data_IF_282106449821
#
_entry.id   IF_282106449821
#
_cell.length_a   1.000
_cell.length_b   1.000
_cell.length_c   1.000
_cell.angle_alpha   90.00
_cell.angle_beta   90.00
_cell.angle_gamma   90.00
#
_symmetry.space_group_name_H-M   'P 1'
#
loop_
_entity.id
_entity.type
_entity.pdbx_description
1 polymer ?
#
# COMPACT_ATOMS: atom_id res chain seq x y z
N UNK A 1 -15.50 -12.36 7.17
CA UNK A 1 -14.60 -12.10 5.79
C UNK A 1 -13.42 -11.24 6.52
N UNK A 2 -12.20 -12.03 6.99
CA UNK A 2 -10.93 -11.19 7.15
C UNK A 2 -10.01 -11.13 5.97
N UNK A 3 -10.33 -11.62 4.93
CA UNK A 3 -9.21 -11.40 3.69
C UNK A 3 -10.15 -10.09 3.04
N UNK A 4 -9.62 -9.25 2.18
CA UNK A 4 -9.76 -8.47 1.20
C UNK A 4 -9.06 -8.43 -0.20
N UNK A 5 -8.48 -9.59 -0.38
CA UNK A 5 -7.59 -9.58 -1.51
C UNK A 5 -8.13 -9.01 -2.89
N UNK A 6 -9.84 -9.77 -2.72
CA UNK A 6 -10.74 -9.93 -3.84
C UNK A 6 -10.88 -8.79 -4.31
N UNK A 7 -11.33 -7.24 -3.80
CA UNK A 7 -11.27 -6.04 -4.41
C UNK A 7 -9.94 -5.63 -4.86
N UNK A 8 -9.43 -5.88 -4.29
CA UNK A 8 -7.49 -5.09 -4.61
C UNK A 8 -7.07 -5.87 -5.98
N UNK A 9 -7.34 -7.41 -6.26
CA UNK A 9 -7.10 -8.29 -7.59
C UNK A 9 -8.00 -7.62 -8.49
N UNK A 10 -9.02 -7.72 -8.33
CA UNK A 10 -10.34 -7.99 -9.37
C UNK A 10 -11.09 -6.79 -9.82
N UNK A 11 -10.29 -5.17 -9.42
CA UNK A 11 -10.83 -4.36 -9.39
C UNK A 11 -11.57 -3.50 -10.30
N UNK A 12 -10.89 -3.73 -11.57
CA UNK A 12 -11.76 -3.82 -12.85
C UNK A 12 -12.84 -4.85 -13.31
N UNK A 13 -12.82 -5.60 -13.15
CA UNK A 13 -14.40 -6.77 -12.97
C UNK A 13 -15.07 -5.83 -12.42
N UNK A 14 -14.61 -5.37 -11.15
CA UNK A 14 -15.96 -4.54 -9.76
C UNK A 14 -16.21 -3.55 -10.46
N UNK A 15 -15.86 -2.70 -10.99
CA UNK A 15 -15.68 -1.17 -11.86
C UNK A 15 -16.93 -1.49 -13.25
N UNK A 16 -16.52 -2.72 -13.60
CA UNK A 16 -17.56 -2.98 -14.67
C UNK A 16 -18.90 -3.67 -14.58
N UNK A 17 -18.91 -4.20 -13.23
CA UNK A 17 -19.78 -4.87 -12.59
C UNK A 17 -20.67 -3.85 -11.83
N UNK A 18 -20.46 -2.31 -11.18
CA UNK A 18 -20.76 -1.80 -10.24
C UNK A 18 -20.94 -0.32 -11.55
N UNK A 19 -20.30 -0.50 -12.58
CA UNK A 19 -20.70 0.46 -13.54
C UNK A 19 -21.98 0.37 -14.64
N UNK A 20 -22.67 -1.33 -14.78
CA UNK A 20 -23.26 -1.61 -15.63
C UNK A 20 -24.31 -1.97 -14.64
N UNK A 21 -25.75 -0.64 -15.14
CA UNK A 21 -26.85 -0.50 -15.04
C UNK A 21 -27.87 -2.19 -15.14
N UNK A 22 -27.14 -3.22 -15.60
CA UNK A 22 -28.68 -4.03 -15.53
C UNK A 22 -27.32 -4.98 -15.36
N UNK A 23 -26.56 -4.99 -14.50
CA UNK A 23 -25.60 -5.83 -13.61
C UNK A 23 -26.80 -6.79 -12.36
N UNK A 24 -26.24 -7.98 -12.95
CA UNK A 24 -27.29 -9.13 -12.03
C UNK A 24 -27.35 -8.95 -10.82
N UNK A 25 -26.12 -8.22 -10.41
CA UNK A 25 -25.43 -8.19 -8.63
C UNK A 25 -26.42 -7.16 -8.31
N UNK A 26 -27.21 -6.19 -8.77
CA UNK A 26 -28.08 -5.49 -8.61
C UNK A 26 -29.19 -6.09 -8.17
N UNK A 27 -29.55 -6.93 -8.65
CA UNK A 27 -30.73 -7.92 -7.92
C UNK A 27 -32.38 -7.32 -8.86
N UNK A 28 -32.06 -6.72 -9.95
CA UNK A 28 -33.29 -5.81 -10.42
C UNK A 28 -33.32 -4.33 -9.65
N UNK A 29 -32.35 -3.94 -8.75
CA UNK A 29 -32.90 -3.14 -8.04
C UNK A 29 -31.88 -1.49 -8.66
N UNK A 30 -32.33 -0.50 -8.98
CA UNK A 30 -31.66 0.65 -9.21
C UNK A 30 -30.15 0.49 -8.82
N UNK A 31 -29.17 1.19 -9.49
CA UNK A 31 -27.77 1.08 -8.92
C UNK A 31 -27.79 2.27 -7.69
N UNK A 32 -28.13 3.14 -8.06
CA UNK A 32 -28.30 4.77 -7.17
C UNK A 32 -29.10 4.17 -5.70
N UNK A 33 -30.31 3.16 -5.49
CA UNK A 33 -30.62 2.82 -4.08
C UNK A 33 -29.74 2.00 -3.19
N UNK A 34 -28.52 0.67 -3.72
CA UNK A 34 -27.73 0.21 -3.60
C UNK A 34 -26.72 1.33 -2.61
N UNK A 35 -25.64 2.16 -3.97
CA UNK A 35 -24.98 2.83 -3.56
C UNK A 35 -25.47 3.99 -2.26
N UNK A 36 -26.71 4.64 -2.63
CA UNK A 36 -27.05 5.60 -1.30
C UNK A 36 -27.48 4.45 0.16
N UNK A 37 -27.84 3.27 0.36
CA UNK A 37 -27.31 2.61 1.01
C UNK A 37 -26.24 2.22 1.39
N UNK A 38 -25.14 1.86 0.76
CA UNK A 38 -23.16 1.67 1.54
C UNK A 38 -23.13 3.07 1.84
N UNK A 39 -23.29 4.20 1.12
CA UNK A 39 -22.93 5.43 1.34
C UNK A 39 -23.21 5.81 3.00
N UNK A 40 -24.78 5.61 3.24
CA UNK A 40 -25.26 5.74 4.53
C UNK A 40 -24.58 4.60 5.55
N UNK A 41 -24.49 3.65 5.16
CA UNK A 41 -23.31 2.69 6.10
C UNK A 41 -22.44 3.05 6.80
N UNK A 42 -22.09 3.47 5.34
CA UNK A 42 -20.31 4.07 5.48
C UNK A 42 -20.35 5.30 6.77
N UNK A 43 -21.04 6.78 6.46
CA UNK A 43 -21.21 7.39 6.80
C UNK A 43 -21.48 7.60 7.73
N UNK A 44 -22.02 5.96 8.76
CA UNK A 44 -22.45 5.92 10.06
C UNK A 44 -21.35 5.49 10.96
N UNK A 45 -20.31 4.91 10.30
CA UNK A 45 -18.75 4.56 11.31
C UNK A 45 -18.26 5.65 11.77
N UNK A 46 -17.44 5.27 12.82
CA UNK A 46 -16.78 6.23 13.54
C UNK A 46 -15.71 6.67 12.37
N UNK A 47 -15.24 7.84 12.30
CA UNK A 47 -13.83 8.03 11.63
C UNK A 47 -12.53 8.04 12.25
N UNK A 48 -11.56 7.66 11.59
CA UNK A 48 -10.18 7.56 12.06
C UNK A 48 -9.46 8.35 10.83
N UNK A 49 -8.21 8.44 11.62
CA UNK A 49 -7.12 9.26 10.83
C UNK A 49 -6.69 8.34 9.79
N UNK A 50 -6.47 8.52 8.82
CA UNK A 50 -5.83 7.97 7.86
C UNK A 50 -4.65 6.81 7.88
N UNK A 51 -3.49 7.74 8.21
CA UNK A 51 -2.29 6.71 8.53
C UNK A 51 -2.67 5.65 9.61
N UNK A 52 -3.24 6.15 10.67
CA UNK A 52 -3.61 5.19 11.98
C UNK A 52 -4.14 3.86 11.64
N UNK A 53 -4.62 3.82 10.47
CA UNK A 53 -5.36 2.67 10.09
C UNK A 53 -4.67 1.88 8.81
N UNK A 54 -3.42 2.66 8.38
CA UNK A 54 -3.05 2.24 6.88
C UNK A 54 -1.40 2.20 7.43
N UNK A 55 -1.17 1.40 8.85
CA UNK A 55 0.30 0.72 9.12
C UNK A 55 0.58 -0.58 8.54
N UNK A 56 1.53 -0.86 8.56
CA UNK A 56 2.20 -2.07 8.00
C UNK A 56 3.73 -2.60 8.58
N UNK A 57 4.40 -3.73 8.49
CA UNK A 57 5.23 -4.18 9.15
C UNK A 57 6.35 -4.70 7.85
N UNK A 58 7.12 -4.22 7.83
CA UNK A 58 8.02 -4.79 6.53
C UNK A 58 9.10 -6.07 7.39
N UNK A 59 8.23 -7.02 6.78
CA UNK A 59 8.37 -8.41 7.51
C UNK A 59 10.24 -9.69 7.15
N UNK A 60 10.89 -9.51 7.80
CA UNK A 60 11.46 -9.67 6.92
C UNK A 60 11.14 -11.50 6.10
N UNK A 61 11.75 -11.60 5.16
CA UNK A 61 11.24 -12.83 4.58
C UNK A 61 11.21 -14.26 4.86
N UNK A 62 12.52 -14.83 5.29
CA UNK A 62 12.54 -15.87 5.96
C UNK A 62 11.58 -15.79 7.15
N UNK A 63 11.66 -15.22 8.29
CA UNK A 63 10.89 -15.01 9.07
C UNK A 63 9.48 -14.73 9.71
N UNK A 64 9.04 -14.11 8.51
CA UNK A 64 7.61 -13.66 8.23
C UNK A 64 6.86 -13.15 9.38
N UNK A 65 7.45 -12.00 10.41
CA UNK A 65 7.09 -11.86 11.44
C UNK A 65 7.03 -12.70 12.78
N UNK A 66 7.56 -14.01 12.54
CA UNK A 66 7.42 -14.99 13.89
C UNK A 66 8.86 -14.94 15.03
N UNK A 67 9.46 -13.64 15.03
CA UNK A 67 10.67 -13.51 15.56
C UNK A 67 10.52 -12.11 16.59
N UNK A 68 10.91 -11.98 17.77
CA UNK A 68 10.47 -10.83 18.55
C UNK A 68 11.41 -9.10 17.60
N UNK A 69 10.46 -8.11 17.64
CA UNK A 69 10.64 -6.93 17.30
C UNK A 69 12.44 -6.66 17.39
N UNK A 70 12.36 -6.92 18.87
CA UNK A 70 13.82 -6.20 19.74
C UNK A 70 14.91 -7.28 18.70
N UNK A 71 14.99 -8.34 18.00
CA UNK A 71 15.80 -8.77 16.94
C UNK A 71 15.71 -8.06 15.90
N UNK A 72 15.30 -7.04 15.50
CA UNK A 72 15.49 -6.24 14.62
C UNK A 72 15.37 -6.96 13.43
N UNK A 73 15.04 -7.80 12.91
CA UNK A 73 14.91 -8.12 11.64
C UNK A 73 13.22 -7.46 11.11
N UNK A 74 12.37 -7.07 11.59
CA UNK A 74 11.27 -6.18 11.37
C UNK A 74 11.22 -5.03 11.23
N UNK A 75 11.01 -4.34 10.33
CA UNK A 75 10.83 -2.53 10.29
C UNK A 75 9.97 -1.99 10.65
N UNK A 76 9.21 -1.30 11.24
CA UNK A 76 8.03 -0.53 11.28
C UNK A 76 7.58 -0.60 12.91
N UNK A 77 5.57 -0.38 12.99
CA UNK A 77 5.23 -0.40 11.99
C UNK A 77 5.38 1.01 11.05
N UNK A 78 5.08 1.44 9.91
CA UNK A 78 5.19 2.84 9.10
C UNK A 78 3.95 3.14 8.54
N UNK A 79 3.39 4.36 8.37
CA UNK A 79 2.18 4.19 7.48
C UNK A 79 2.13 4.57 6.09
N UNK A 80 1.94 4.00 5.46
CA UNK A 80 1.58 4.08 3.75
C UNK A 80 0.73 4.72 3.64
N UNK A 81 1.21 5.97 2.61
CA UNK A 81 0.52 6.93 2.13
C UNK A 81 -0.46 6.17 0.96
N UNK A 82 -1.91 7.13 0.71
CA UNK A 82 -2.28 6.98 -0.36
C UNK A 82 -3.09 4.97 -0.48
N UNK A 83 -3.76 4.81 -1.64
CA UNK A 83 -4.01 3.32 -1.88
C UNK A 83 -3.81 3.05 -3.35
N UNK A 84 -4.71 2.15 -4.19
CA UNK A 84 -4.19 1.83 -5.37
C UNK A 84 -4.86 2.39 -6.17
N UNK A 85 -5.62 3.25 -6.16
CA UNK A 85 -5.98 4.51 -7.04
C UNK A 85 -4.93 5.99 -7.13
N UNK A 86 -4.31 6.03 -6.15
CA UNK A 86 -3.58 7.21 -5.68
C UNK A 86 -1.90 6.75 -6.42
N UNK A 87 -1.28 7.99 -7.06
CA UNK A 87 0.34 8.07 -6.99
C UNK A 87 0.50 7.59 -6.35
N UNK A 88 1.19 7.68 -5.17
CA UNK A 88 1.92 6.95 -3.84
C UNK A 88 1.57 5.34 -3.85
N UNK A 89 0.35 4.78 -4.73
CA UNK A 89 0.24 3.56 -4.22
C UNK A 89 0.12 2.35 -3.21
N UNK A 90 -0.26 2.85 -2.21
CA UNK A 90 0.07 2.44 -0.76
C UNK A 90 -1.44 1.48 -0.62
N UNK A 91 -1.55 0.29 -1.17
CA UNK A 91 -2.53 -0.40 -0.89
C UNK A 91 -2.32 -1.24 -0.23
N UNK A 92 -3.11 -1.70 1.12
CA UNK A 92 -2.68 -2.44 1.80
C UNK A 92 -3.96 -3.49 1.80
N UNK A 93 -3.81 -4.76 1.84
CA UNK A 93 -4.95 -5.76 1.75
C UNK A 93 -4.69 -7.10 2.47
N UNK A 94 -5.62 -8.22 3.25
CA UNK A 94 -5.32 -9.65 3.62
C UNK A 94 -5.39 -10.69 2.22
N UNK A 95 -4.53 -11.06 2.16
CA UNK A 95 -4.52 -12.20 1.18
C UNK A 95 -4.51 -13.87 2.00
N UNK A 96 -4.21 -14.72 1.85
CA UNK A 96 -3.66 -15.95 2.52
C UNK A 96 -3.48 -15.91 3.99
N UNK A 97 -4.37 -15.14 4.78
CA UNK A 97 -4.09 -14.83 6.45
C UNK A 97 -3.14 -13.85 6.70
N UNK A 98 -2.12 -13.39 5.53
CA UNK A 98 -1.21 -12.56 5.78
C UNK A 98 -1.50 -10.86 5.37
N UNK A 99 -0.89 -10.00 6.22
CA UNK A 99 -1.16 -8.54 5.68
C UNK A 99 0.00 -8.37 4.46
N UNK A 100 -0.82 -7.79 3.41
CA UNK A 100 -0.23 -7.43 1.86
C UNK A 100 -0.55 -6.42 1.65
N UNK A 101 0.80 -5.96 1.46
CA UNK A 101 0.96 -4.44 0.76
C UNK A 101 1.32 -4.24 -0.83
N UNK A 102 0.93 -3.63 -1.68
CA UNK A 102 1.43 -2.88 -2.70
C UNK A 102 2.40 -1.23 -2.46
N UNK A 103 3.74 -0.89 -2.78
CA UNK A 103 4.13 0.17 -2.72
C UNK A 103 5.24 0.70 -3.33
N UNK A 104 5.47 1.10 -3.93
CA UNK A 104 6.96 2.01 -4.72
C UNK A 104 7.83 1.41 -3.84
N UNK A 105 9.03 0.32 -4.58
CA UNK A 105 9.99 0.04 -3.82
C UNK A 105 11.26 0.97 -4.11
N UNK A 106 11.01 1.20 -5.54
CA UNK A 106 12.35 2.24 -5.93
C UNK A 106 11.22 3.79 -6.97
N UNK A 107 11.95 5.19 -6.98
CA UNK A 107 11.08 5.94 -7.08
C UNK A 107 12.42 6.93 -7.62
N UNK A 108 12.62 7.39 -9.23
CA UNK A 108 13.19 7.85 -10.25
C UNK A 108 13.17 9.29 -10.90
N UNK A 109 14.08 9.94 -10.78
CA UNK A 109 13.84 11.28 -12.01
C UNK A 109 15.02 11.33 -12.65
N UNK A 110 14.72 11.64 -13.52
CA UNK A 110 15.98 11.44 -14.88
C UNK A 110 15.60 12.90 -15.73
N UNK A 111 16.62 14.04 -15.72
CA UNK A 111 16.19 14.46 -17.17
C UNK A 111 17.25 13.86 -17.95
N UNK A 112 16.86 13.91 -19.35
CA UNK A 112 17.92 13.49 -20.42
C UNK A 112 19.27 14.25 -20.52
N UNK A 113 18.51 15.60 -20.42
CA UNK A 113 19.90 16.49 -20.11
C UNK A 113 21.31 16.42 -19.36
N UNK A 114 21.20 15.91 -18.28
CA UNK A 114 22.12 16.01 -17.64
C UNK A 114 22.37 13.89 -17.19
N UNK A 115 23.90 14.45 -16.56
CA UNK A 115 23.98 12.76 -16.27
C UNK A 115 23.85 12.48 -14.52
N UNK A 116 22.80 13.29 -14.24
CA UNK A 116 22.23 12.69 -13.07
C UNK A 116 20.98 11.98 -12.68
N UNK A 117 21.14 11.83 -12.07
CA UNK A 117 19.61 10.20 -11.31
C UNK A 117 19.12 10.95 -9.96
N UNK A 118 17.91 11.21 -9.67
CA UNK A 118 17.30 11.74 -8.41
C UNK A 118 16.55 10.23 -7.83
N UNK A 119 17.19 9.81 -6.59
CA UNK A 119 16.37 7.99 -6.77
C UNK A 119 16.15 7.95 -4.89
N UNK A 120 14.99 7.24 -4.73
CA UNK A 120 14.81 7.39 -3.75
C UNK A 120 14.29 5.53 -3.23
N UNK A 121 14.97 4.89 -2.27
CA UNK A 121 14.35 3.49 -2.53
C UNK A 121 14.19 3.08 -0.92
N UNK A 122 13.01 1.97 -1.21
CA UNK A 122 12.40 1.70 0.71
C UNK A 122 13.62 1.02 1.28
N UNK A 123 14.11 1.03 2.29
CA UNK A 123 15.10 0.49 2.91
C UNK A 123 16.74 1.30 2.66
N UNK A 124 17.65 0.61 2.33
CA UNK A 124 18.87 0.95 1.44
C UNK A 124 19.49 -0.24 0.05
N UNK A 125 20.80 0.26 0.18
CA UNK A 125 21.22 -0.19 -1.04
C UNK A 125 21.61 -1.63 -0.69
N UNK A 126 21.39 -2.39 0.21
CA UNK A 126 22.53 -3.40 0.87
C UNK A 126 21.16 -4.69 1.45
N UNK A 127 21.23 -5.80 1.28
CA UNK A 127 20.31 -6.57 1.72
C UNK A 127 20.81 -7.30 3.09
N UNK A 128 21.93 -6.50 3.45
CA UNK A 128 22.80 -7.59 4.65
C UNK A 128 22.17 -6.79 5.94
N UNK A 129 21.29 -7.61 6.74
CA UNK A 129 21.00 -6.91 7.66
C UNK A 129 21.97 -5.72 8.52
N UNK A 130 23.43 -6.16 9.03
CA UNK A 130 24.07 -5.68 10.00
C UNK A 130 24.46 -4.63 9.11
N UNK A 131 24.56 -4.29 7.78
CA UNK A 131 25.26 -3.46 6.86
C UNK A 131 24.51 -1.87 7.28
N UNK A 132 25.24 -1.43 7.91
CA UNK A 132 24.73 0.30 7.73
C UNK A 132 23.92 0.89 6.82
N UNK A 133 23.74 0.35 5.31
CA UNK A 133 22.93 0.51 4.04
C UNK A 133 21.90 -0.10 3.95
N UNK A 134 21.87 -1.05 5.34
CA UNK A 134 20.26 -2.17 5.18
C UNK A 134 18.99 -1.45 5.23
N UNK A 135 18.75 -0.25 6.11
CA UNK A 135 17.51 0.60 6.15
C UNK A 135 17.70 2.18 6.05
N UNK A 136 18.62 2.72 5.54
CA UNK A 136 19.13 4.23 5.27
C UNK A 136 18.80 4.73 5.04
N UNK A 137 17.98 4.74 4.02
CA UNK A 137 16.88 5.06 3.39
C UNK A 137 15.44 5.19 3.40
N UNK A 138 15.14 4.85 3.99
CA UNK A 138 13.61 4.81 5.16
C UNK A 138 13.04 5.65 5.16
N UNK A 139 13.84 6.37 6.27
CA UNK A 139 13.01 7.62 6.31
C UNK A 139 13.36 8.69 5.23
N UNK A 140 13.88 9.11 3.79
CA UNK A 140 13.98 9.30 2.65
C UNK A 140 12.56 8.93 2.09
N UNK A 141 12.92 7.67 2.11
CA UNK A 141 11.53 7.32 1.05
C UNK A 141 10.38 7.49 2.08
N UNK A 142 10.08 7.73 3.00
CA UNK A 142 8.58 7.90 3.90
C UNK A 142 8.76 9.15 3.67
N UNK A 143 9.33 10.42 3.75
CA UNK A 143 9.32 11.90 3.00
C UNK A 143 8.97 12.05 1.30
N UNK A 144 9.53 11.14 1.11
CA UNK A 144 9.78 11.46 -0.70
C UNK A 144 10.89 12.12 -0.93
N UNK A 145 12.17 11.98 -0.03
CA UNK A 145 12.93 12.88 -0.70
C UNK A 145 14.12 11.88 -1.21
N UNK A 146 14.81 13.06 -2.60
CA UNK A 146 15.79 11.82 -3.32
C UNK A 146 16.85 11.86 -3.55
N UNK A 147 18.13 11.03 -3.18
CA UNK A 147 19.44 11.20 -2.93
C UNK A 147 19.73 11.30 -4.72
N UNK A 148 20.86 12.45 -4.96
CA UNK A 148 20.86 12.74 -6.13
C UNK A 148 22.55 11.48 -6.21
N UNK A 149 22.51 10.56 -7.24
CA UNK A 149 23.50 9.98 -8.13
C UNK A 149 24.00 10.36 -8.81
N UNK A 150 25.48 10.52 -9.21
CA UNK A 150 26.53 10.83 -10.14
C UNK A 150 27.16 10.28 -10.68
#
# INVERSE_FOLDING_TARGET
>A
MSETGLFNDYYGNFDEILMNPRSAWFDGRPRDELFKKAIKEGLAAAPKQYGKTRMVTLSHLLFGGKLPRFLGFDYGPISLPGGRATVPQGQIFRSAGRVTTFSPSYRMIADLGEKTLHTNIAGGSSDRRFSRWYMNDMENWMKGVYKVLV
#
